data_IF_026111668167
#
_entry.id   IF_026111668167
#
_cell.length_a   1.000
_cell.length_b   1.000
_cell.length_c   1.000
_cell.angle_alpha   90.00
_cell.angle_beta   90.00
_cell.angle_gamma   90.00
#
_symmetry.space_group_name_H-M   'P 1'
#
loop_
_entity.id
_entity.type
_entity.pdbx_description
1 polymer ?
#
# COMPACT_ATOMS: atom_id res chain seq x y z
N UNK A 1 -67.49 -36.02 13.66
CA UNK A 1 -66.30 -37.09 12.35
C UNK A 1 -65.26 -35.95 12.54
N UNK A 2 -64.24 -35.96 13.41
CA UNK A 2 -63.12 -35.05 13.09
C UNK A 2 -62.24 -35.61 11.63
N UNK A 3 -62.13 -34.85 11.01
CA UNK A 3 -61.00 -35.34 9.87
C UNK A 3 -59.30 -34.94 10.38
N UNK A 4 -58.76 -36.32 10.17
CA UNK A 4 -57.22 -36.10 10.60
C UNK A 4 -56.61 -35.45 9.59
N UNK A 5 -56.31 -34.85 9.77
CA UNK A 5 -55.29 -33.98 8.53
C UNK A 5 -53.87 -34.99 8.23
N UNK A 6 -53.78 -35.47 7.34
CA UNK A 6 -52.41 -36.59 6.97
C UNK A 6 -51.20 -35.32 7.52
N UNK A 7 -50.74 -35.40 7.91
CA UNK A 7 -49.32 -34.58 7.57
C UNK A 7 -48.04 -35.26 6.73
N UNK A 8 -47.91 -35.07 5.29
CA UNK A 8 -47.10 -35.26 4.82
C UNK A 8 -45.51 -35.93 5.84
N UNK A 9 -45.17 -37.31 5.35
CA UNK A 9 -44.11 -37.54 5.91
C UNK A 9 -42.77 -36.76 5.31
N UNK A 10 -41.95 -36.01 6.41
CA UNK A 10 -41.08 -34.65 5.99
C UNK A 10 -40.11 -35.55 5.06
N UNK A 11 -39.45 -35.34 3.39
CA UNK A 11 -38.81 -36.07 2.77
C UNK A 11 -37.77 -35.43 2.69
N UNK A 12 -36.78 -35.99 3.59
CA UNK A 12 -34.87 -35.62 3.75
C UNK A 12 -34.40 -35.68 2.27
N UNK A 13 -34.71 -36.19 1.28
CA UNK A 13 -34.29 -36.00 0.54
C UNK A 13 -34.35 -34.29 -0.60
N UNK A 14 -35.57 -34.46 -0.34
CA UNK A 14 -36.70 -32.72 -1.06
C UNK A 14 -36.29 -32.01 -0.46
N UNK A 15 -35.43 -32.08 1.17
CA UNK A 15 -34.99 -30.96 1.89
C UNK A 15 -33.58 -30.50 1.90
N UNK A 16 -32.79 -32.23 1.41
CA UNK A 16 -31.29 -31.61 1.28
C UNK A 16 -30.94 -31.04 -0.02
N UNK A 17 -31.90 -31.37 -1.06
CA UNK A 17 -32.11 -30.48 -2.48
C UNK A 17 -32.51 -29.19 -2.43
N UNK A 18 -33.26 -28.88 -1.79
CA UNK A 18 -33.71 -27.14 -1.37
C UNK A 18 -32.48 -26.44 -0.67
N UNK A 19 -31.99 -26.80 0.04
CA UNK A 19 -31.17 -26.54 0.87
C UNK A 19 -29.74 -26.39 0.15
N UNK A 20 -29.63 -27.23 -1.11
CA UNK A 20 -28.40 -27.38 -1.98
C UNK A 20 -28.29 -26.13 -3.25
N UNK A 21 -29.97 -26.09 -3.64
CA UNK A 21 -30.10 -25.09 -4.61
C UNK A 21 -30.11 -24.02 -3.57
N UNK A 22 -30.54 -23.52 -2.28
CA UNK A 22 -30.70 -22.34 -2.02
C UNK A 22 -28.83 -22.12 -1.99
N UNK A 23 -28.30 -22.76 -1.31
CA UNK A 23 -26.85 -22.48 -0.88
C UNK A 23 -26.22 -22.25 -2.07
N UNK A 24 -26.12 -22.76 -3.32
CA UNK A 24 -25.67 -22.95 -4.44
C UNK A 24 -26.11 -21.43 -5.26
N UNK A 25 -27.49 -21.19 -5.20
CA UNK A 25 -28.08 -19.85 -5.67
C UNK A 25 -27.68 -18.64 -4.81
N UNK A 26 -27.65 -18.98 -3.53
CA UNK A 26 -26.58 -17.92 -2.72
C UNK A 26 -25.06 -17.61 -3.21
N UNK A 27 -24.50 -18.75 -3.09
CA UNK A 27 -23.18 -18.91 -3.48
C UNK A 27 -23.00 -17.54 -4.79
N UNK A 28 -23.45 -18.33 -6.53
CA UNK A 28 -23.48 -18.04 -7.29
C UNK A 28 -23.90 -16.11 -6.97
N UNK A 29 -24.79 -15.83 -6.46
CA UNK A 29 -25.22 -14.16 -6.09
C UNK A 29 -24.18 -13.58 -5.47
N UNK A 30 -23.30 -14.19 -5.00
CA UNK A 30 -22.33 -13.79 -3.53
C UNK A 30 -21.24 -13.24 -4.33
N UNK A 31 -20.65 -13.96 -5.24
CA UNK A 31 -19.80 -14.33 -6.23
C UNK A 31 -19.80 -12.99 -7.42
N UNK A 32 -21.23 -12.89 -7.98
CA UNK A 32 -21.12 -11.74 -8.98
C UNK A 32 -21.22 -10.31 -7.96
N UNK A 33 -21.91 -10.24 -6.73
CA UNK A 33 -21.82 -8.72 -6.29
C UNK A 33 -20.31 -8.92 -5.64
N UNK A 34 -19.23 -9.56 -5.16
CA UNK A 34 -18.28 -9.47 -5.24
C UNK A 34 -17.62 -9.20 -6.23
N UNK A 35 -17.72 -10.34 -7.32
CA UNK A 35 -16.79 -9.48 -8.01
C UNK A 35 -16.63 -7.69 -8.38
N UNK A 36 -18.27 -7.12 -8.63
CA UNK A 36 -18.23 -5.96 -9.10
C UNK A 36 -18.12 -5.12 -8.08
N UNK A 37 -18.05 -5.43 -6.45
CA UNK A 37 -17.80 -4.50 -5.42
C UNK A 37 -15.97 -4.38 -5.19
N UNK A 38 -15.92 -5.94 -5.34
CA UNK A 38 -14.53 -5.70 -5.42
C UNK A 38 -13.65 -5.28 -6.30
N UNK A 39 -13.52 -5.36 -7.79
CA UNK A 39 -13.10 -4.87 -8.51
C UNK A 39 -13.60 -3.12 -8.90
N UNK A 40 -14.67 -2.26 -8.06
CA UNK A 40 -15.07 -1.20 -7.82
C UNK A 40 -13.98 -0.70 -6.87
N UNK A 41 -13.08 -1.84 -5.80
CA UNK A 41 -12.43 -0.89 -4.70
C UNK A 41 -11.08 -0.39 -5.21
N UNK A 42 -10.96 -1.37 -6.67
CA UNK A 42 -8.98 -1.42 -7.05
C UNK A 42 -9.04 -0.79 -8.44
N UNK A 43 -9.93 0.60 -9.00
CA UNK A 43 -9.94 1.09 -9.98
C UNK A 43 -8.91 1.77 -10.26
N UNK A 44 -8.70 2.33 -11.73
CA UNK A 44 -7.50 2.87 -12.41
C UNK A 44 -7.20 4.12 -11.40
N UNK A 45 -5.71 4.85 -11.06
CA UNK A 45 -5.66 5.97 -10.30
C UNK A 45 -5.05 6.77 -11.54
N UNK A 46 -5.45 7.94 -11.73
CA UNK A 46 -4.42 8.82 -12.62
C UNK A 46 -3.73 9.40 -11.87
N UNK A 47 -2.97 10.25 -12.91
CA UNK A 47 -1.76 11.21 -11.80
C UNK A 47 -3.08 12.66 -11.51
N UNK A 48 -2.47 12.70 -10.11
CA UNK A 48 -3.62 14.02 -9.96
C UNK A 48 -3.13 15.02 -10.51
N UNK A 49 -3.99 16.34 -10.41
CA UNK A 49 -3.64 17.36 -10.62
C UNK A 49 -2.56 18.57 -9.79
N UNK A 50 -1.41 18.23 -10.11
CA UNK A 50 -0.09 18.90 -9.23
C UNK A 50 -0.45 20.33 -9.04
N UNK A 51 -1.11 20.78 -9.77
CA UNK A 51 -1.11 22.51 -9.61
C UNK A 51 -2.52 22.70 -8.04
N UNK A 52 -3.14 21.80 -7.75
CA UNK A 52 -4.40 21.91 -6.92
C UNK A 52 -4.37 20.95 -5.65
N UNK A 53 -2.18 20.63 -4.95
CA UNK A 53 -2.14 19.66 -4.30
C UNK A 53 -0.96 20.38 -3.05
N UNK A 54 -0.39 19.88 -2.09
CA UNK A 54 0.36 20.58 -1.21
C UNK A 54 1.10 19.84 -1.35
N UNK A 55 1.92 18.83 -2.15
CA UNK A 55 2.71 17.95 -2.28
C UNK A 55 3.70 17.87 -3.15
N UNK A 56 5.11 18.04 -2.93
CA UNK A 56 6.49 18.13 -3.57
C UNK A 56 5.84 17.32 -5.34
N UNK A 57 6.41 17.97 -6.11
CA UNK A 57 6.27 17.91 -7.61
C UNK A 57 7.27 17.79 -8.17
N UNK A 58 7.97 16.65 -9.14
CA UNK A 58 9.00 16.49 -9.51
C UNK A 58 9.78 17.21 -10.51
N UNK A 59 8.68 18.47 -11.05
CA UNK A 59 9.21 19.36 -12.03
C UNK A 59 10.21 20.19 -10.88
N UNK A 60 9.83 21.02 -9.66
CA UNK A 60 10.35 21.82 -9.02
C UNK A 60 11.52 20.90 -8.43
N UNK A 61 11.99 19.80 -8.34
CA UNK A 61 13.26 18.88 -8.01
C UNK A 61 13.89 18.69 -9.54
N UNK A 62 13.52 18.78 -10.74
CA UNK A 62 14.16 17.98 -11.45
C UNK A 62 15.56 18.15 -11.96
N UNK A 63 15.98 19.58 -11.37
CA UNK A 63 17.65 20.23 -11.59
C UNK A 63 18.35 19.52 -10.02
N UNK A 64 18.37 19.37 -9.43
CA UNK A 64 19.00 18.65 -8.04
C UNK A 64 18.45 17.53 -8.29
N UNK A 65 17.41 16.91 -8.48
CA UNK A 65 17.21 15.04 -7.96
C UNK A 65 16.96 14.72 -9.71
N UNK A 66 17.99 14.63 -10.55
CA UNK A 66 17.48 14.05 -11.85
C UNK A 66 17.44 12.95 -11.92
N UNK A 67 16.78 12.35 -13.00
CA UNK A 67 16.08 10.63 -12.72
C UNK A 67 15.94 10.37 -14.23
N UNK A 68 16.60 8.96 -14.23
CA UNK A 68 16.59 8.12 -15.71
C UNK A 68 15.15 7.32 -15.50
N UNK A 69 14.28 7.82 -16.53
CA UNK A 69 13.13 6.91 -17.10
C UNK A 69 13.37 5.49 -17.96
N UNK A 70 12.62 4.53 -17.15
CA UNK A 70 13.19 3.34 -17.50
C UNK A 70 11.47 2.33 -17.27
N UNK A 71 11.30 1.49 -18.67
CA UNK A 71 10.03 0.55 -18.30
C UNK A 71 10.60 -1.06 -18.29
N UNK A 72 9.24 -1.96 -16.99
CA UNK A 72 10.13 -3.02 -17.21
C UNK A 72 8.36 -3.74 -17.50
N UNK A 73 8.23 -4.98 -17.87
CA UNK A 73 6.74 -5.81 -17.59
C UNK A 73 6.48 -6.32 -16.49
N UNK A 74 5.33 -6.28 -16.12
CA UNK A 74 4.79 -6.66 -14.97
C UNK A 74 3.48 -7.95 -15.50
N UNK A 75 3.59 -8.86 -15.88
CA UNK A 75 2.37 -9.41 -16.87
C UNK A 75 2.31 -9.09 -17.84
N UNK A 76 1.04 -8.67 -18.59
CA UNK A 76 0.80 -7.87 -19.68
C UNK A 76 0.37 -6.60 -19.36
N UNK A 77 1.65 -6.11 -18.46
CA UNK A 77 1.29 -5.29 -18.23
C UNK A 77 2.80 -3.88 -18.53
N UNK A 78 3.34 -3.03 -18.96
CA UNK A 78 4.48 -2.46 -19.19
C UNK A 78 4.21 -1.44 -17.78
N UNK A 79 5.14 -1.34 -17.10
CA UNK A 79 5.37 -0.40 -15.94
C UNK A 79 6.44 1.15 -16.00
N UNK A 80 5.74 1.80 -15.71
CA UNK A 80 7.35 3.19 -15.60
C UNK A 80 7.78 2.82 -14.25
N UNK A 81 9.22 2.87 -14.62
CA UNK A 81 10.26 3.12 -13.44
C UNK A 81 11.42 4.05 -13.12
N UNK A 82 11.54 4.55 -12.44
CA UNK A 82 12.34 5.90 -11.90
C UNK A 82 13.73 5.51 -11.70
N UNK A 83 14.93 5.79 -11.82
CA UNK A 83 15.92 6.19 -11.37
C UNK A 83 16.58 6.96 -10.72
N UNK A 84 16.85 7.42 -9.20
CA UNK A 84 17.70 9.02 -8.75
C UNK A 84 18.81 8.19 -7.98
N UNK A 85 19.93 9.19 -7.84
CA UNK A 85 20.81 9.03 -7.05
C UNK A 85 21.92 8.03 -8.29
N UNK A 86 22.37 8.35 -9.39
CA UNK A 86 22.63 6.91 -10.26
C UNK A 86 24.13 7.07 -10.01
N UNK A 87 24.58 7.87 -9.74
CA UNK A 87 26.28 8.16 -9.16
C UNK A 87 26.60 7.49 -7.58
N UNK A 88 25.45 6.81 -6.81
CA UNK A 88 25.53 6.22 -5.83
C UNK A 88 26.16 4.87 -5.49
N UNK A 89 26.41 4.45 -5.04
CA UNK A 89 26.94 2.96 -4.77
C UNK A 89 27.01 2.81 -3.76
N UNK A 90 26.42 3.36 -2.50
CA UNK A 90 26.04 2.46 -1.01
C UNK A 90 25.04 1.30 -0.92
N UNK A 91 24.16 1.23 -2.25
CA UNK A 91 23.24 0.19 -2.44
C UNK A 91 21.92 0.91 -2.65
N UNK A 92 21.14 -0.07 -3.22
CA UNK A 92 20.14 0.31 -4.26
C UNK A 92 18.66 -0.16 -3.19
N UNK A 93 17.87 1.03 -3.00
CA UNK A 93 16.45 1.38 -2.17
C UNK A 93 15.38 1.07 -3.46
N UNK A 94 14.85 0.02 -3.49
CA UNK A 94 13.67 0.06 -4.29
C UNK A 94 12.35 0.06 -3.38
N UNK A 95 11.82 1.24 -3.75
CA UNK A 95 10.41 1.50 -3.10
C UNK A 95 9.01 1.42 -3.84
N UNK A 96 8.17 0.82 -3.36
CA UNK A 96 7.32 0.39 -3.54
C UNK A 96 5.96 1.15 -2.63
N UNK A 97 4.89 2.21 -3.88
CA UNK A 97 4.07 2.97 -3.18
C UNK A 97 2.95 2.87 -2.43
N UNK A 98 1.85 2.77 -1.91
CA UNK A 98 0.95 2.99 -1.39
C UNK A 98 -0.87 2.68 -2.10
N UNK A 99 -1.09 2.19 -2.37
CA UNK A 99 -2.59 2.23 -3.45
C UNK A 99 -3.24 3.16 -3.31
N UNK A 100 -3.21 4.09 -4.36
CA UNK A 100 -4.11 5.25 -4.87
C UNK A 100 -2.69 6.44 -4.96
N UNK A 101 -1.54 6.00 -5.35
CA UNK A 101 -0.48 7.19 -5.25
C UNK A 101 0.66 6.58 -6.73
N UNK A 102 1.48 6.71 -6.82
CA UNK A 102 2.84 6.34 -7.26
C UNK A 102 4.08 6.78 -6.91
N UNK A 103 5.22 6.62 -7.49
CA UNK A 103 6.38 6.89 -7.38
C UNK A 103 6.71 8.26 -6.86
N UNK A 104 6.03 9.42 -7.66
CA UNK A 104 6.37 10.57 -7.44
C UNK A 104 5.48 10.90 -5.36
N UNK A 105 4.48 10.02 -5.02
CA UNK A 105 3.74 10.42 -3.65
C UNK A 105 5.13 10.51 -2.50
N UNK A 106 6.45 9.84 -3.32
CA UNK A 106 7.55 9.61 -1.92
C UNK A 106 8.64 10.47 -2.69
N UNK A 107 8.38 11.66 -3.08
CA UNK A 107 9.54 12.72 -3.46
C UNK A 107 10.28 12.68 -2.18
N UNK A 108 9.86 12.95 -1.06
CA UNK A 108 10.44 13.52 0.06
C UNK A 108 11.85 12.17 0.99
N UNK A 109 11.04 10.93 0.58
CA UNK A 109 11.97 9.88 1.02
C UNK A 109 12.61 9.53 0.22
N UNK A 110 12.45 9.67 -1.43
CA UNK A 110 13.22 9.40 -2.34
C UNK A 110 14.56 10.54 -2.55
N UNK A 111 14.35 11.72 -1.98
CA UNK A 111 15.38 12.85 -2.29
C UNK A 111 16.23 12.62 -1.19
N UNK A 112 15.70 12.29 0.44
CA UNK A 112 16.42 12.52 1.43
C UNK A 112 17.13 10.96 1.71
N UNK A 113 17.17 9.97 1.06
CA UNK A 113 17.72 8.61 0.52
C UNK A 113 18.81 8.86 -0.27
N UNK A 114 18.12 9.36 -1.48
CA UNK A 114 19.54 9.93 -1.97
C UNK A 114 20.62 10.85 -1.86
N UNK A 115 21.02 11.90 -1.16
CA UNK A 115 21.39 12.55 -0.07
C UNK A 115 22.10 12.15 0.75
N UNK A 116 21.29 10.69 1.33
CA UNK A 116 22.49 9.63 2.19
C UNK A 116 23.08 8.62 1.40
N UNK A 117 23.17 9.14 -0.08
CA UNK A 117 24.40 8.31 -1.06
C UNK A 117 23.57 6.95 -1.56
N UNK A 118 22.50 6.81 -1.00
CA UNK A 118 21.76 5.30 -2.12
C UNK A 118 20.95 5.68 -3.37
N UNK A 119 21.15 4.63 -4.38
CA UNK A 119 20.54 4.28 -5.52
C UNK A 119 19.17 4.60 -5.26
N UNK A 120 18.04 5.14 -5.39
CA UNK A 120 16.81 4.84 -5.20
C UNK A 120 16.03 4.46 -6.74
N UNK A 121 15.46 3.24 -6.98
CA UNK A 121 14.40 2.89 -8.01
C UNK A 121 12.90 2.76 -7.52
N UNK A 122 12.12 3.81 -8.06
CA UNK A 122 11.16 3.47 -7.56
C UNK A 122 10.00 3.49 -8.89
N UNK A 123 8.74 3.10 -8.88
CA UNK A 123 7.68 2.65 -9.79
C UNK A 123 6.61 2.93 -10.09
N UNK A 124 5.84 3.02 -10.65
CA UNK A 124 4.25 2.84 -10.27
C UNK A 124 3.75 1.84 -10.65
N UNK A 125 2.90 1.55 -9.60
CA UNK A 125 2.59 0.13 -10.03
C UNK A 125 0.96 -0.28 -10.52
N UNK A 126 0.75 -1.37 -11.56
CA UNK A 126 -0.02 -1.81 -12.55
C UNK A 126 -1.16 -0.69 -12.06
N UNK A 127 -1.77 -0.04 -13.29
CA UNK A 127 -2.74 0.67 -13.08
C UNK A 127 -2.73 2.33 -12.19
N UNK A 128 -1.66 2.24 -12.12
CA UNK A 128 -1.18 3.53 -11.56
C UNK A 128 -0.49 4.47 -12.00
N UNK A 129 -0.68 5.64 -11.94
CA UNK A 129 -0.15 6.87 -12.72
C UNK A 129 0.32 6.40 -14.39
N UNK A 130 1.86 6.83 -14.60
CA UNK A 130 2.31 6.50 -15.99
C UNK A 130 2.20 4.93 -16.34
N UNK A 131 1.96 3.64 -15.15
CA UNK A 131 1.91 2.51 -15.79
C UNK A 131 0.55 2.04 -16.21
N UNK A 132 1.13 1.16 -17.08
CA UNK A 132 -0.22 0.58 -18.09
C UNK A 132 -1.62 -0.56 -16.71
N UNK A 133 -2.35 -0.40 -17.38
CA UNK A 133 -3.33 -1.69 -16.52
C UNK A 133 -4.68 -0.59 -16.47
N UNK A 134 -5.33 -1.12 -16.73
CA UNK A 134 -7.31 -0.84 -16.31
C UNK A 134 -7.48 -1.00 -15.24
N UNK A 135 -6.79 -1.24 -13.90
CA UNK A 135 -7.03 -1.05 -13.07
C UNK A 135 -5.71 -1.38 -11.77
N UNK A 136 -6.11 -1.62 -10.68
CA UNK A 136 -4.90 -1.94 -9.49
C UNK A 136 -5.17 -3.33 -9.33
N UNK A 137 -6.43 -4.13 -10.20
CA UNK A 137 -6.73 -5.04 -10.09
C UNK A 137 -7.26 -6.06 -8.49
N UNK A 138 -6.39 -5.21 -7.49
CA UNK A 138 -6.48 -5.97 -6.04
C UNK A 138 -5.15 -6.24 -5.38
N UNK A 139 -5.19 -6.11 -4.01
CA UNK A 139 -4.10 -5.77 -3.02
C UNK A 139 -2.74 -6.81 -3.40
N UNK A 140 -3.23 -7.81 -3.65
CA UNK A 140 -1.80 -8.87 -4.31
C UNK A 140 -1.22 -8.29 -5.65
N UNK A 141 -1.92 -7.24 -6.26
CA UNK A 141 -0.97 -7.01 -7.24
C UNK A 141 -0.01 -6.40 -7.16
N UNK A 142 -0.18 -5.54 -5.64
CA UNK A 142 1.48 -5.14 -5.58
C UNK A 142 3.03 -6.26 -5.09
N UNK A 143 2.76 -7.18 -4.64
CA UNK A 143 3.62 -8.19 -5.05
C UNK A 143 4.50 -8.65 -6.60
N UNK A 144 3.16 -8.76 -7.43
CA UNK A 144 3.97 -8.91 -8.36
C UNK A 144 4.47 -8.32 -9.14
N UNK A 145 3.87 -6.84 -8.76
CA UNK A 145 4.52 -5.86 -9.67
C UNK A 145 6.14 -5.65 -8.68
N UNK A 146 6.03 -5.62 -7.52
CA UNK A 146 7.59 -5.89 -6.85
C UNK A 146 8.29 -7.11 -7.52
N UNK A 147 7.95 -7.99 -7.75
CA UNK A 147 8.54 -9.10 -7.75
C UNK A 147 9.67 -8.80 -9.48
N UNK A 148 8.16 -8.45 -10.49
CA UNK A 148 8.94 -7.75 -11.52
C UNK A 148 9.83 -6.92 -11.64
N UNK A 149 9.57 -6.10 -10.58
CA UNK A 149 10.65 -4.74 -10.24
C UNK A 149 12.11 -5.76 -10.00
N UNK A 150 11.83 -6.03 -9.10
CA UNK A 150 13.33 -7.17 -8.95
C UNK A 150 13.76 -7.97 -9.78
N UNK A 151 13.16 -8.68 -10.30
CA UNK A 151 13.79 -9.43 -11.27
C UNK A 151 14.31 -8.55 -12.47
N UNK A 152 13.64 -7.34 -12.62
CA UNK A 152 13.93 -6.41 -13.95
C UNK A 152 15.79 -5.69 -13.19
N UNK A 153 15.44 -5.38 -12.00
CA UNK A 153 16.68 -5.28 -11.05
C UNK A 153 17.94 -6.25 -11.44
N UNK A 154 17.92 -7.62 -11.41
CA UNK A 154 18.52 -8.97 -11.47
C UNK A 154 19.20 -8.66 -12.61
N UNK A 155 18.51 -8.57 -13.67
CA UNK A 155 18.75 -8.11 -14.70
C UNK A 155 19.73 -7.27 -15.75
N UNK A 156 19.69 -6.07 -14.94
CA UNK A 156 20.44 -4.81 -14.97
C UNK A 156 22.24 -4.60 -14.39
N UNK A 157 23.07 -4.94 -15.69
CA UNK A 157 24.21 -4.49 -14.67
C UNK A 157 24.59 -2.76 -13.97
N UNK A 158 25.24 -2.90 -13.09
CA UNK A 158 25.35 -1.94 -11.83
C UNK A 158 24.15 -1.68 -11.33
N UNK A 159 22.64 -2.26 -11.29
CA UNK A 159 21.98 -2.26 -10.43
C UNK A 159 21.93 -3.43 -9.58
N UNK A 160 22.07 -4.84 -10.23
CA UNK A 160 22.70 -6.05 -9.53
C UNK A 160 23.19 -5.94 -8.65
N UNK A 161 24.27 -5.09 -9.10
CA UNK A 161 25.77 -5.33 -7.99
C UNK A 161 25.88 -4.88 -6.71
N UNK A 162 24.82 -3.96 -6.66
CA UNK A 162 24.27 -3.40 -5.80
C UNK A 162 23.59 -3.97 -4.19
N UNK A 163 23.96 -3.71 -2.90
CA UNK A 163 23.18 -4.74 -1.71
C UNK A 163 21.84 -3.89 -1.94
N UNK A 164 20.88 -4.87 -2.07
CA UNK A 164 19.26 -4.36 -2.43
C UNK A 164 18.58 -4.43 -0.99
N UNK A 165 18.21 -3.30 -1.13
CA UNK A 165 16.92 -3.11 0.05
C UNK A 165 15.98 -2.68 -0.56
N UNK A 166 14.39 -2.63 0.73
CA UNK A 166 13.22 -2.52 0.01
C UNK A 166 12.54 -2.03 1.33
N UNK A 167 12.11 -0.56 0.91
CA UNK A 167 11.35 0.60 1.48
C UNK A 167 9.53 0.11 0.71
N UNK A 168 8.57 0.26 1.54
CA UNK A 168 7.28 0.16 0.81
C UNK A 168 6.23 0.95 2.03
N UNK A 169 5.20 1.55 1.62
CA UNK A 169 4.39 2.07 2.36
C UNK A 169 3.00 1.46 2.42
N UNK A 170 2.38 1.20 3.20
CA UNK A 170 0.70 0.67 3.03
C UNK A 170 0.71 -0.36 2.03
N UNK A 171 0.34 -0.39 0.89
CA UNK A 171 0.08 -1.35 0.18
C UNK A 171 1.45 -2.04 -0.80
N UNK A 172 2.65 -1.12 -0.84
CA UNK A 172 3.64 -1.32 -0.83
C UNK A 172 4.33 -1.67 0.27
N UNK A 173 4.06 -1.70 1.68
CA UNK A 173 4.47 -2.40 2.95
C UNK A 173 4.24 -3.67 3.15
N UNK A 174 2.63 -4.39 2.29
CA UNK A 174 2.33 -5.24 2.41
C UNK A 174 3.59 -6.14 1.31
N UNK A 175 3.84 -5.50 0.17
CA UNK A 175 4.46 -6.15 -0.80
C UNK A 175 6.01 -6.47 -0.37
N UNK A 176 6.84 -5.14 -0.16
CA UNK A 176 8.49 -5.69 0.32
C UNK A 176 8.55 -6.27 1.47
N UNK A 177 7.25 -6.93 2.17
CA UNK A 177 7.61 -7.98 3.14
C UNK A 177 7.07 -9.11 2.88
N UNK A 178 6.28 -9.39 2.12
CA UNK A 178 5.32 -10.39 1.46
C UNK A 178 6.52 -11.16 0.54
N UNK A 179 7.06 -10.45 -0.49
CA UNK A 179 8.29 -10.79 -1.18
C UNK A 179 9.25 -11.52 -0.81
N UNK A 180 9.18 -11.57 0.98
CA UNK A 180 10.82 -12.37 1.53
C UNK A 180 10.28 -14.02 1.11
N UNK A 181 8.95 -14.21 0.71
CA UNK A 181 8.72 -16.00 0.31
C UNK A 181 9.79 -16.20 -1.11
N UNK A 182 9.61 -15.18 -1.74
CA UNK A 182 10.79 -15.45 -2.98
C UNK A 182 12.29 -16.01 -2.55
N UNK A 183 12.90 -16.13 -3.43
CA UNK A 183 14.32 -15.89 -3.57
C UNK A 183 15.15 -14.70 -4.31
N UNK A 184 14.91 -14.27 -3.65
CA UNK A 184 15.67 -12.50 -3.99
C UNK A 184 16.79 -12.26 -3.15
N UNK A 185 18.02 -11.75 -3.42
CA UNK A 185 19.08 -11.66 -2.21
C UNK A 185 18.70 -10.24 -1.57
N UNK A 186 18.00 -9.75 -0.45
CA UNK A 186 17.32 -8.58 -0.18
C UNK A 186 18.02 -8.57 1.67
N UNK A 187 18.82 -7.65 1.70
CA UNK A 187 19.76 -7.26 3.04
C UNK A 187 18.93 -6.86 3.78
N UNK A 188 17.50 -5.67 3.30
CA UNK A 188 16.75 -5.23 4.43
C UNK A 188 15.30 -4.43 4.04
N UNK A 189 14.80 -4.59 4.77
CA UNK A 189 12.87 -4.39 4.39
C UNK A 189 12.59 -3.27 6.04
N UNK A 190 12.46 -2.32 4.94
CA UNK A 190 11.41 -0.99 5.93
C UNK A 190 9.96 -1.10 5.51
N UNK A 191 9.02 -1.51 6.03
CA UNK A 191 7.72 -1.37 5.93
C UNK A 191 6.59 -0.78 6.69
N UNK A 192 6.48 0.01 6.18
CA UNK A 192 5.60 1.89 6.66
C UNK A 192 4.00 1.68 6.93
N UNK A 193 3.50 1.13 7.88
CA UNK A 193 1.68 1.51 7.46
C UNK A 193 1.36 -0.19 6.95
N UNK A 194 2.39 -1.04 6.56
CA UNK A 194 1.44 -2.12 5.96
C UNK A 194 0.55 -3.10 6.30
N UNK A 195 -0.11 -3.44 5.64
CA UNK A 195 -1.23 -4.54 6.05
C UNK A 195 -0.29 -6.44 5.70
N UNK A 196 -0.82 -7.01 6.66
CA UNK A 196 -0.54 -8.30 6.86
C UNK A 196 -1.14 -9.63 5.60
N UNK A 197 -1.94 -9.18 5.18
CA UNK A 197 -2.60 -10.28 3.97
C UNK A 197 -3.68 -9.54 3.18
N UNK A 198 -4.09 -9.79 2.19
CA UNK A 198 -4.85 -9.59 1.14
C UNK A 198 -6.43 -9.62 1.59
N UNK A 199 -6.46 -10.74 2.14
CA UNK A 199 -7.58 -11.41 2.83
C UNK A 199 -8.12 -10.87 4.66
N UNK A 200 -7.26 -10.16 5.24
CA UNK A 200 -7.42 -9.36 6.38
C UNK A 200 -7.91 -8.00 6.13
N UNK A 201 -6.77 -7.18 5.37
CA UNK A 201 -7.19 -5.85 4.62
C UNK A 201 -8.95 -5.61 3.92
N UNK A 202 -9.15 -6.96 3.15
CA UNK A 202 -10.20 -6.62 2.54
C UNK A 202 -11.12 -6.56 3.23
N UNK A 203 -11.31 -7.67 4.55
CA UNK A 203 -12.32 -8.12 5.47
C UNK A 203 -12.56 -6.86 6.60
N UNK A 204 -11.23 -5.58 6.42
CA UNK A 204 -11.23 -5.31 7.88
C UNK A 204 -11.83 -3.79 7.13
N UNK A 205 -11.82 -3.26 5.44
CA UNK A 205 -12.42 -2.61 4.55
C UNK A 205 -13.78 -2.59 4.29
N UNK A 206 -14.51 -3.65 4.24
CA UNK A 206 -15.62 -4.85 3.73
C UNK A 206 -16.34 -4.58 5.69
N UNK A 207 -15.30 -4.62 6.65
CA UNK A 207 -16.52 -4.41 7.89
C UNK A 207 -16.85 -2.62 8.34
N UNK A 208 -15.72 -1.68 7.73
CA UNK A 208 -16.70 -0.41 7.42
C UNK A 208 -17.49 -0.78 6.73
N UNK A 209 -17.51 -0.78 5.45
CA UNK A 209 -18.69 -0.68 4.68
C UNK A 209 -20.01 -1.00 5.08
N UNK A 210 -20.25 -2.42 5.54
CA UNK A 210 -21.29 -3.42 5.79
C UNK A 210 -21.35 -3.68 7.05
N UNK A 211 -20.20 -3.47 8.30
CA UNK A 211 -20.39 -4.17 9.55
C UNK A 211 -20.10 -5.89 9.49
N UNK A 212 -20.18 -6.64 9.81
CA UNK A 212 -19.89 -8.22 10.16
C UNK A 212 -20.65 -9.04 9.34
N UNK A 213 -21.58 -7.86 8.62
CA UNK A 213 -21.98 -8.85 7.39
C UNK A 213 -20.91 -9.65 6.43
N UNK A 214 -19.99 -8.76 6.11
CA UNK A 214 -18.73 -8.87 5.48
C UNK A 214 -18.19 -10.13 5.69
N UNK A 215 -18.27 -11.10 6.76
CA UNK A 215 -17.71 -12.28 7.36
C UNK A 215 -18.81 -13.06 6.24
N UNK A 216 -20.00 -13.35 5.98
CA UNK A 216 -21.02 -13.43 4.98
C UNK A 216 -20.36 -13.99 3.59
N UNK A 217 -19.66 -12.77 2.86
CA UNK A 217 -18.96 -12.72 1.69
C UNK A 217 -17.74 -13.43 1.42
N UNK A 218 -17.00 -13.51 2.82
CA UNK A 218 -15.19 -14.06 2.52
C UNK A 218 -15.30 -14.86 2.02
N UNK A 219 -16.02 -16.37 1.89
CA UNK A 219 -15.90 -17.62 0.97
C UNK A 219 -15.66 -17.39 -0.51
N UNK A 220 -16.48 -15.88 -0.81
CA UNK A 220 -16.56 -15.46 -2.50
C UNK A 220 -15.34 -14.34 -2.36
N UNK A 221 -15.26 -13.69 -1.49
CA UNK A 221 -14.14 -12.52 -1.73
C UNK A 221 -12.83 -13.85 -1.61
N UNK A 222 -12.64 -14.85 -0.75
CA UNK A 222 -11.47 -15.75 -1.24
C UNK A 222 -10.99 -16.28 -2.23
N UNK A 223 -12.19 -16.50 -2.83
CA UNK A 223 -12.28 -17.56 -4.70
C UNK A 223 -12.13 -16.91 -5.36
N UNK A 224 -12.77 -15.46 -5.11
CA UNK A 224 -12.33 -14.13 -6.19
C UNK A 224 -10.73 -14.04 -6.60
N UNK A 225 -10.19 -13.57 -5.05
CA UNK A 225 -9.19 -13.43 -5.42
C UNK A 225 -8.09 -14.29 -5.02
N UNK A 226 -8.14 -15.82 -5.38
CA UNK A 226 -7.93 -16.85 -5.84
C UNK A 226 -7.99 -16.84 -7.18
N UNK A 227 -8.89 -16.91 -7.96
CA UNK A 227 -8.90 -16.66 -9.10
C UNK A 227 -8.40 -15.85 -9.80
N UNK A 228 -8.18 -14.55 -9.17
CA UNK A 228 -6.90 -13.24 -9.83
C UNK A 228 -5.82 -13.24 -9.99
N UNK A 229 -5.30 -14.15 -8.71
CA UNK A 229 -4.30 -13.86 -8.38
C UNK A 229 -3.45 -15.44 -7.92
N UNK A 230 -4.23 -16.25 -7.74
CA UNK A 230 -3.07 -17.95 -7.58
C UNK A 230 -2.80 -17.53 -6.09
N UNK A 231 -1.79 -18.25 -5.84
CA UNK A 231 -1.34 -18.41 -4.93
C UNK A 231 -0.79 -17.28 -4.16
N UNK A 232 -0.70 -16.29 -4.37
CA UNK A 232 -0.48 -14.57 -4.26
C UNK A 232 -1.43 -14.14 -3.46
N UNK A 233 -2.71 -14.43 -3.33
CA UNK A 233 -3.83 -14.53 -2.77
C UNK A 233 -4.03 -14.76 -1.34
N UNK A 234 -2.94 -15.67 -1.35
CA UNK A 234 -3.06 -16.37 0.37
C UNK A 234 -1.43 -16.06 0.94
N UNK A 235 -0.90 -15.08 0.36
CA UNK A 235 0.60 -14.93 1.12
C UNK A 235 0.25 -13.76 2.01
N UNK A 236 1.01 -13.88 3.32
CA UNK A 236 0.89 -12.96 4.30
C UNK A 236 2.11 -12.73 4.68
N UNK A 237 2.68 -11.06 5.05
CA UNK A 237 3.87 -11.15 5.55
C UNK A 237 4.49 -11.20 6.60
N UNK A 238 3.86 -11.70 7.56
CA UNK A 238 3.79 -12.18 9.04
C UNK A 238 4.90 -13.79 8.66
N UNK A 239 4.00 -14.83 7.84
CA UNK A 239 4.53 -15.64 7.61
C UNK A 239 6.10 -15.80 6.59
N UNK A 240 5.97 -14.78 5.67
CA UNK A 240 7.19 -14.81 5.24
C UNK A 240 8.12 -14.23 5.74
N UNK A 241 8.37 -13.27 6.84
CA UNK A 241 9.13 -12.71 7.92
C UNK A 241 9.02 -13.84 8.62
N UNK A 242 8.63 -14.55 9.13
CA UNK A 242 8.76 -15.84 9.66
C UNK A 242 9.37 -16.85 9.50
N UNK A 243 9.97 -17.02 7.95
CA UNK A 243 10.42 -18.35 7.64
C UNK A 243 11.91 -17.81 7.05
N UNK A 244 12.16 -16.50 7.16
CA UNK A 244 13.38 -16.39 6.77
C UNK A 244 14.15 -15.28 8.21
N UNK A 245 15.43 -14.98 7.99
CA UNK A 245 16.36 -14.12 8.67
C UNK A 245 16.69 -12.39 8.18
N UNK A 246 16.05 -12.05 7.12
CA UNK A 246 16.17 -10.71 6.29
C UNK A 246 15.63 -9.93 7.54
N UNK A 247 16.57 -9.07 7.94
CA UNK A 247 16.19 -7.95 8.56
C UNK A 247 15.30 -6.69 8.23
N UNK A 248 13.77 -6.80 9.57
CA UNK A 248 13.07 -5.84 8.58
C UNK A 248 12.94 -5.14 9.85
N UNK A 249 12.39 -3.90 9.24
CA UNK A 249 11.67 -3.04 10.18
C UNK A 249 10.26 -2.73 9.75
N UNK A 250 9.74 -2.58 11.02
CA UNK A 250 7.85 -2.14 10.80
C UNK A 250 7.48 -0.81 11.55
N UNK A 251 7.37 0.27 10.87
CA UNK A 251 6.82 1.25 11.20
C UNK A 251 5.38 1.83 11.59
N UNK A 252 4.84 1.74 12.09
CA UNK A 252 3.10 1.36 12.37
C UNK A 252 2.43 2.39 13.17
N UNK A 253 1.66 3.57 12.86
CA UNK A 253 0.96 4.80 13.90
C UNK A 253 -0.62 3.91 14.23
N UNK A 254 -0.08 4.07 15.83
CA UNK A 254 -1.40 3.61 16.62
C UNK A 254 -3.01 3.91 16.37
N UNK A 255 -3.31 4.85 15.27
CA UNK A 255 -4.33 5.83 15.23
C UNK A 255 -4.36 5.68 13.62
N UNK A 256 -3.71 4.31 12.84
CA UNK A 256 -4.27 4.31 11.27
C UNK A 256 -5.46 3.88 11.29
N UNK A 257 -5.96 4.95 10.28
CA UNK A 257 -7.17 4.63 10.13
C UNK A 257 -7.52 3.73 8.61
N UNK A 258 -6.39 3.77 8.04
CA UNK A 258 -6.69 2.49 6.97
C UNK A 258 -5.97 1.49 7.25
N UNK A 259 -5.08 0.75 7.76
CA UNK A 259 -4.69 -0.32 8.18
C UNK A 259 -4.56 -0.36 9.93
N UNK A 260 -5.45 -0.72 10.20
CA UNK A 260 -5.62 -0.72 11.68
C UNK A 260 -4.79 -1.79 12.44
N UNK A 261 -3.61 -0.83 13.22
CA UNK A 261 -2.89 -1.28 14.30
C UNK A 261 -2.83 -2.81 15.00
N UNK A 262 -4.35 -3.03 15.42
CA UNK A 262 -4.21 -4.25 16.37
C UNK A 262 -5.68 -5.30 15.24
N UNK A 263 -5.59 -5.05 13.69
CA UNK A 263 -6.18 -5.86 12.61
C UNK A 263 -5.45 -6.30 11.71
N UNK A 264 -5.56 -5.71 10.80
CA UNK A 264 -4.78 -6.36 9.55
C UNK A 264 -3.83 -5.82 9.77
N UNK A 265 -2.88 -4.93 9.87
CA UNK A 265 -1.49 -4.23 10.14
C UNK A 265 -0.11 -5.61 10.41
N UNK A 266 0.52 -5.74 10.00
CA UNK A 266 1.84 -6.73 10.16
C UNK A 266 2.07 -6.22 11.32
N UNK A 267 2.46 -5.03 12.21
CA UNK A 267 2.57 -4.82 13.44
C UNK A 267 2.12 -5.88 14.92
N UNK A 268 1.08 -5.80 14.13
CA UNK A 268 -0.18 -6.90 15.42
C UNK A 268 0.13 -8.05 15.02
N UNK A 269 0.87 -9.03 14.21
CA UNK A 269 1.22 -10.31 14.26
C UNK A 269 2.42 -10.90 15.65
N UNK A 270 3.31 -9.25 15.35
CA UNK A 270 4.93 -9.42 15.87
C UNK A 270 4.67 -8.30 17.51
N UNK A 271 3.27 -8.14 18.42
CA UNK A 271 3.36 -8.02 19.85
C UNK A 271 3.75 -8.24 20.62
N UNK A 272 3.42 -9.90 20.65
CA UNK A 272 3.34 -10.59 21.78
C UNK A 272 4.70 -11.73 21.35
N UNK A 273 5.27 -12.03 20.04
CA UNK A 273 6.40 -12.69 19.47
C UNK A 273 7.13 -11.93 18.81
N UNK A 274 8.11 -11.30 18.47
CA UNK A 274 8.97 -10.59 17.89
C UNK A 274 10.27 -11.30 17.45
N UNK A 275 10.67 -11.58 16.43
CA UNK A 275 11.60 -12.48 16.34
C UNK A 275 12.94 -11.13 16.36
N UNK A 276 14.53 -11.98 16.58
CA UNK A 276 15.42 -10.81 16.45
C UNK A 276 15.73 -9.71 15.46
N UNK A 277 15.49 -10.48 14.10
CA UNK A 277 15.45 -9.76 12.80
C UNK A 277 14.65 -8.27 12.54
N UNK A 278 13.27 -9.06 13.56
CA UNK A 278 12.06 -7.54 13.30
C UNK A 278 12.82 -6.88 14.44
N UNK A 279 12.57 -5.79 13.97
CA UNK A 279 12.56 -4.21 14.60
C UNK A 279 10.99 -3.13 14.35
N UNK A 280 10.30 -3.19 15.36
CA UNK A 280 9.22 -2.65 15.51
C UNK A 280 9.25 -0.85 15.98
N UNK A 281 8.91 -0.13 15.07
CA UNK A 281 8.80 1.47 15.47
C UNK A 281 7.01 1.83 15.23
N UNK A 282 6.90 2.02 16.49
CA UNK A 282 5.31 2.45 16.70
C UNK A 282 5.55 3.97 17.36
N UNK A 283 4.61 4.09 16.03
CA UNK A 283 4.13 6.00 16.09
C UNK A 283 3.10 6.11 17.18
N UNK A 284 2.94 6.77 18.15
CA UNK A 284 2.14 6.81 19.20
C UNK A 284 2.19 8.92 19.18
N UNK A 285 2.73 9.45 18.78
CA UNK A 285 2.37 10.86 18.88
C UNK A 285 1.58 11.59 18.20
N UNK A 286 0.62 12.56 18.35
CA UNK A 286 -0.22 13.21 17.92
C UNK A 286 0.40 13.87 16.64
N UNK A 287 -0.47 13.75 15.59
CA UNK A 287 -0.13 13.90 14.31
C UNK A 287 1.25 13.71 13.06
N UNK A 288 1.38 12.58 14.48
CA UNK A 288 2.66 11.32 13.33
C UNK A 288 1.66 9.89 13.32
N UNK A 289 0.19 9.93 14.17
CA UNK A 289 0.17 8.36 14.38
C UNK A 289 -1.11 7.64 13.61
N UNK A 290 -0.54 8.45 11.96
CA UNK A 290 -1.62 7.71 11.37
C UNK A 290 -1.15 7.30 10.33
N UNK A 291 -1.73 6.90 9.08
CA UNK A 291 -1.63 6.28 8.34
C UNK A 291 -0.17 7.14 7.28
N UNK A 292 -0.84 8.24 6.92
CA UNK A 292 -0.16 9.22 5.93
C UNK A 292 1.11 10.19 6.55
N UNK A 293 0.87 10.19 7.91
CA UNK A 293 1.60 11.67 8.74
C UNK A 293 2.89 10.51 9.26
N UNK A 294 2.87 9.79 9.16
CA UNK A 294 4.03 8.65 10.12
C UNK A 294 5.43 9.22 9.66
N UNK A 295 5.66 10.10 8.99
CA UNK A 295 7.25 10.45 8.84
C UNK A 295 7.69 12.30 8.86
N UNK A 296 6.29 12.67 8.79
CA UNK A 296 6.44 14.18 9.11
C UNK A 296 6.67 14.83 10.21
N UNK A 297 7.53 16.16 9.97
CA UNK A 297 8.11 16.96 11.40
C UNK A 297 7.18 17.54 11.91
N UNK A 298 7.35 18.20 12.59
CA UNK A 298 6.62 19.03 13.65
C UNK A 298 6.61 19.81 13.11
N UNK A 299 7.14 20.58 12.58
CA UNK A 299 7.02 21.81 11.67
C UNK A 299 5.90 21.62 10.58
N UNK A 300 6.05 20.37 9.66
CA UNK A 300 5.23 19.89 8.52
C UNK A 300 3.66 19.83 9.18
N UNK A 301 3.64 18.93 10.61
CA UNK A 301 2.46 19.10 11.03
C UNK A 301 1.55 20.46 11.20
N UNK A 302 2.22 21.30 11.98
CA UNK A 302 1.61 22.14 12.45
C UNK A 302 1.59 22.98 10.98
N UNK A 303 2.24 23.37 9.96
CA UNK A 303 2.15 23.58 8.98
C UNK A 303 1.14 23.32 8.09
N UNK A 304 0.63 22.04 7.47
CA UNK A 304 -0.51 21.41 7.52
C UNK A 304 -2.19 21.63 7.44
N UNK A 305 -1.43 21.57 9.58
CA UNK A 305 -3.12 22.24 10.24
C UNK A 305 -3.67 23.73 9.95
N UNK A 306 -2.35 24.43 9.52
CA UNK A 306 -2.74 25.86 8.90
C UNK A 306 -3.24 25.89 7.65
N UNK A 307 -2.79 24.98 6.50
CA UNK A 307 -2.93 25.22 5.43
C UNK A 307 -4.69 24.52 4.81
N UNK A 308 -4.66 23.49 5.88
CA UNK A 308 -6.06 23.00 5.84
C UNK A 308 -7.61 23.53 6.45
N UNK A 309 -6.70 24.36 7.50
CA UNK A 309 -7.89 25.73 8.31
C UNK A 309 -8.14 26.76 7.09
N UNK A 310 -6.84 26.84 6.44
CA UNK A 310 -7.34 28.24 5.68
C UNK A 310 -7.96 27.69 4.15
N UNK A 311 -7.61 26.59 4.10
CA UNK A 311 -8.34 26.19 3.02
C UNK A 311 -9.99 26.09 3.06
N UNK A 312 -9.92 25.31 4.10
CA UNK A 312 -11.55 25.23 4.89
C UNK A 312 -11.92 26.40 4.88
N UNK A 313 -11.73 27.43 5.18
CA UNK A 313 -12.98 28.79 5.31
C UNK A 313 -12.45 29.61 3.69
N UNK A 314 -11.73 29.02 2.64
CA UNK A 314 -11.82 29.60 1.59
C UNK A 314 -13.06 28.65 0.77
N UNK A 315 -12.96 27.65 1.25
CA UNK A 315 -14.23 25.93 0.75
C UNK A 315 -15.59 27.10 1.31
N UNK A 316 -15.44 27.30 2.36
CA UNK A 316 -16.64 27.84 3.12
C UNK A 316 -17.42 28.98 2.05
N UNK A 317 -16.20 30.26 1.80
CA UNK A 317 -16.02 31.21 0.99
C UNK A 317 -17.23 31.16 -0.32
N UNK A 318 -16.83 29.94 -0.46
CA UNK A 318 -17.10 29.52 -2.16
C UNK A 318 -18.59 28.82 -1.86
N UNK A 319 -19.01 28.26 -0.94
CA UNK A 319 -20.24 27.58 -0.96
C UNK A 319 -20.07 25.93 -1.04
N UNK A 320 -18.79 25.78 -0.85
CA UNK A 320 -18.36 24.36 -0.86
C UNK A 320 -17.99 24.09 -2.77
N UNK A 321 -17.48 25.27 -3.21
CA UNK A 321 -17.35 25.17 -4.84
C UNK A 321 -16.64 25.66 -5.36
N UNK A 322 -15.21 25.66 -4.73
CA UNK A 322 -14.28 26.64 -5.30
C UNK A 322 -13.99 26.52 -6.50
N UNK A 323 -14.03 27.64 -7.58
CA UNK A 323 -13.65 27.92 -8.68
C UNK A 323 -12.18 27.30 -8.81
N UNK A 324 -11.99 25.84 -10.17
CA UNK A 324 -10.45 25.80 -10.30
C UNK A 324 -9.18 26.58 -10.46
N UNK A 325 -9.61 28.17 -10.69
CA UNK A 325 -8.48 29.16 -10.56
C UNK A 325 -8.18 29.41 -9.17
N UNK A 326 -9.26 30.00 -8.82
CA UNK A 326 -9.01 29.87 -6.65
C UNK A 326 -8.70 29.17 -6.02
N UNK A 327 -8.79 27.65 -6.61
CA UNK A 327 -8.11 26.48 -5.77
C UNK A 327 -6.41 26.63 -6.31
N UNK A 328 -6.12 26.34 -7.58
CA UNK A 328 -4.76 26.79 -8.34
C UNK A 328 -4.09 28.07 -7.15
N UNK A 329 -4.31 29.12 -7.35
CA UNK A 329 -4.11 30.18 -6.83
C UNK A 329 -3.87 30.26 -4.94
N UNK A 330 -4.96 29.31 -3.93
CA UNK A 330 -4.17 28.44 -2.96
C UNK A 330 -3.34 27.81 -2.87
N UNK A 331 -2.98 26.61 -4.05
CA UNK A 331 -1.91 26.03 -4.02
C UNK A 331 -0.41 26.68 -4.12
N UNK A 332 -0.85 27.48 -4.94
CA UNK A 332 0.49 28.17 -5.19
C UNK A 332 1.40 29.10 -4.04
N UNK A 333 0.38 29.23 -3.15
CA UNK A 333 0.64 29.90 -2.40
C UNK A 333 1.62 29.09 -0.79
N UNK A 334 1.08 27.37 -1.32
CA UNK A 334 1.87 26.49 -0.03
C UNK A 334 3.05 26.67 -0.15
N UNK A 335 3.59 26.47 0.88
CA UNK A 335 5.39 25.77 1.11
C UNK A 335 5.44 24.46 0.76
N UNK A 336 5.39 23.95 -0.29
CA UNK A 336 5.76 22.19 0.01
C UNK A 336 6.76 21.31 0.07
N UNK A 337 7.57 21.95 0.50
CA UNK A 337 9.03 21.63 0.74
C UNK A 337 8.32 21.26 2.41
N UNK A 338 8.29 22.53 3.11
CA UNK A 338 7.81 22.62 4.59
C UNK A 338 6.19 21.49 4.63
N UNK A 339 5.47 21.45 3.77
CA UNK A 339 4.35 20.80 3.86
C UNK A 339 4.74 19.34 4.00
N UNK A 340 5.67 18.88 3.63
CA UNK A 340 6.15 17.59 3.47
C UNK A 340 7.83 17.37 4.06
N UNK A 341 8.14 18.08 5.08
CA UNK A 341 9.75 17.84 5.93
C UNK A 341 9.29 17.13 6.65
N UNK A 342 10.44 16.13 6.30
CA UNK A 342 10.37 14.76 7.28
C UNK A 342 11.13 15.22 8.27
N UNK A 343 10.65 14.27 9.40
CA UNK A 343 11.52 13.75 10.22
C UNK A 343 12.59 13.10 10.74
N UNK A 344 13.56 14.60 10.72
CA UNK A 344 15.52 13.65 10.45
C UNK A 344 15.55 12.76 11.53
N UNK A 345 15.10 12.56 12.69
CA UNK A 345 15.09 12.03 14.02
C UNK A 345 15.09 10.62 13.46
N UNK A 346 13.66 10.31 12.65
CA UNK A 346 12.84 9.28 12.25
C UNK A 346 13.77 8.68 10.92
N UNK A 347 14.06 9.64 10.04
CA UNK A 347 15.01 9.15 8.65
C UNK A 347 16.22 8.85 8.49
N UNK A 348 17.35 9.53 9.45
CA UNK A 348 18.25 9.16 10.51
C UNK A 348 17.93 7.24 11.47
N UNK A 349 16.88 7.02 11.82
CA UNK A 349 16.76 5.68 12.14
C UNK A 349 16.86 4.80 10.66
N UNK A 350 16.05 5.52 10.13
CA UNK A 350 16.14 4.40 8.97
C UNK A 350 17.06 4.01 8.35
N UNK A 351 17.95 4.67 8.09
CA UNK A 351 19.31 5.13 7.79
C UNK A 351 20.46 4.35 7.98
N UNK A 352 20.50 4.00 10.01
CA UNK A 352 21.36 3.50 10.52
C UNK A 352 20.91 2.15 10.53
N UNK A 353 19.95 1.70 9.94
CA UNK A 353 18.79 0.84 10.23
C UNK A 353 19.94 -0.24 8.70
N UNK A 354 19.50 0.44 7.77
CA UNK A 354 19.55 -0.06 6.43
C UNK A 354 21.34 -0.23 6.19
N UNK A 355 21.89 0.30 7.37
CA UNK A 355 23.64 0.47 7.20
C UNK A 355 24.10 -0.51 8.16
N UNK A 356 23.02 -0.69 9.01
CA UNK A 356 23.30 -2.04 9.84
C UNK A 356 22.78 -3.55 9.08
N UNK A 357 22.08 -3.66 8.30
CA UNK A 357 22.13 -4.51 7.01
C UNK A 357 23.30 -5.32 5.95
N UNK A 358 24.21 -4.10 5.94
CA UNK A 358 25.10 -3.95 5.08
C UNK A 358 26.21 -4.97 5.87
N UNK A 359 26.41 -5.07 6.82
CA UNK A 359 27.41 -5.49 7.88
C UNK A 359 27.48 -7.07 7.65
#
# INVERSE_FOLDING_TARGET
MTEKKKTRPFSFKRTFIIICVVVLSYSLISLVITKFVYDSQFPRYERHDESVMAGLRYQDLEDEYPRQLFHFMSGDNRLQGYLYGQTNDQGLIVLAHGIGGGADSYLPQITWFVDQGWRVMAYDSTGSFDSEGKSTRGFPQALLDLDAALTYVSEQAGLSDLPLLLYGHSWGGYAVTTILHDDHDIRGVISAAGANSPMEIVLEQGERMMGPLIYLQAPSLWLYQRFLFGSAASLAADDAIRAGDTPVMLIHGINDDMVQYKKSAIVASFQADQPEHVRLLIQDQPGRDGHKSLFRSDDAIAYIESVNKDYLQLYEAYDQKIPYGEDQDFYATVDRALAQQLDETLMQELQAFYLSCLR
#
